data_IF_841383641977
#
_entry.id   IF_841383641977
#
_cell.length_a   1.000
_cell.length_b   1.000
_cell.length_c   1.000
_cell.angle_alpha   90.00
_cell.angle_beta   90.00
_cell.angle_gamma   90.00
#
_symmetry.space_group_name_H-M   'P 1'
#
loop_
_entity.id
_entity.type
_entity.pdbx_description
1 polymer ?
#
# COMPACT_ATOMS: atom_id res chain seq x y z
N UNK A 1 4.07 7.11 1.01
CA UNK A 1 3.01 5.45 0.73
C UNK A 1 3.13 4.92 2.10
N UNK A 2 1.78 4.09 2.88
CA UNK A 2 2.23 3.33 3.63
C UNK A 2 1.12 2.02 2.95
N UNK A 3 1.93 0.69 3.48
CA UNK A 3 0.73 -0.27 3.50
C UNK A 3 0.34 -0.79 4.44
N UNK A 4 -0.34 -0.34 4.65
CA UNK A 4 -1.37 -0.57 6.18
C UNK A 4 -2.79 -1.57 6.15
N UNK A 5 -2.87 -2.03 6.87
CA UNK A 5 -3.98 -3.10 6.55
C UNK A 5 -4.65 -3.38 8.16
N UNK A 6 -5.82 -3.63 7.89
CA UNK A 6 -6.49 -3.99 9.59
C UNK A 6 -5.98 -5.70 9.54
N UNK A 7 -6.40 -6.34 10.78
CA UNK A 7 -6.19 -7.67 10.82
C UNK A 7 -7.80 -7.79 11.88
N UNK A 8 -8.77 -8.96 11.86
CA UNK A 8 -9.72 -9.60 11.74
C UNK A 8 -9.78 -9.42 13.52
N UNK A 9 -10.84 -9.13 13.94
CA UNK A 9 -11.37 -8.99 15.56
C UNK A 9 -12.44 -9.72 15.59
N UNK A 10 -12.68 -10.23 16.99
CA UNK A 10 -13.38 -10.84 17.71
C UNK A 10 -13.90 -10.19 18.85
N UNK A 11 -15.17 -10.55 19.17
CA UNK A 11 -16.07 -10.15 20.50
C UNK A 11 -15.41 -11.01 21.54
N UNK A 12 -15.51 -10.67 22.86
CA UNK A 12 -15.02 -11.07 24.13
C UNK A 12 -16.15 -11.32 24.53
N UNK A 13 -16.43 -12.71 25.24
CA UNK A 13 -17.85 -13.30 25.92
C UNK A 13 -18.60 -12.30 26.56
N UNK A 14 -17.76 -11.24 27.38
CA UNK A 14 -18.69 -9.77 27.64
C UNK A 14 -18.92 -9.15 26.89
N UNK A 15 -18.88 -9.14 25.31
CA UNK A 15 -19.24 -8.18 24.71
C UNK A 15 -18.07 -6.80 23.89
N UNK A 16 -17.31 -7.27 24.47
CA UNK A 16 -15.77 -6.15 24.33
C UNK A 16 -14.98 -7.17 23.10
N UNK A 17 -14.70 -5.45 22.00
CA UNK A 17 -13.91 -6.19 20.69
C UNK A 17 -12.30 -6.06 21.20
N UNK A 18 -11.84 -7.65 21.27
CA UNK A 18 -10.54 -7.99 21.14
C UNK A 18 -10.59 -7.95 19.79
N UNK A 19 -9.05 -6.90 19.17
CA UNK A 19 -8.46 -6.98 18.05
C UNK A 19 -7.11 -5.79 17.91
N UNK A 20 -6.17 -6.51 17.09
CA UNK A 20 -4.56 -5.46 17.66
C UNK A 20 -4.82 -4.20 17.48
N UNK A 21 -4.08 -3.87 17.96
CA UNK A 21 -3.56 -2.95 18.49
C UNK A 21 -4.11 -1.65 17.29
N UNK A 22 -2.95 -1.56 15.98
CA UNK A 22 -2.99 -1.06 14.63
C UNK A 22 -4.71 -0.98 14.66
N UNK A 23 -5.18 -1.64 14.18
CA UNK A 23 -6.67 -2.24 13.92
C UNK A 23 -7.48 -1.60 15.19
N UNK A 24 -7.48 -1.40 15.97
CA UNK A 24 -8.30 -0.71 16.50
C UNK A 24 -7.80 1.24 16.67
N UNK A 25 -6.65 1.42 16.13
CA UNK A 25 -6.06 3.11 15.76
C UNK A 25 -6.54 3.27 14.36
N UNK A 26 -6.37 2.24 13.42
CA UNK A 26 -7.07 2.59 12.29
C UNK A 26 -8.66 2.73 12.69
N UNK A 27 -9.49 2.28 13.35
CA UNK A 27 -10.61 2.32 13.23
C UNK A 27 -11.06 3.31 13.80
N UNK A 28 -9.85 4.24 14.90
CA UNK A 28 -10.08 5.45 15.57
C UNK A 28 -10.83 6.41 15.15
N UNK A 29 -11.40 7.37 15.43
CA UNK A 29 -11.35 8.70 14.77
C UNK A 29 -10.18 9.56 14.81
N UNK A 30 -9.71 9.67 15.50
CA UNK A 30 -7.90 10.02 15.22
C UNK A 30 -6.90 9.47 14.24
N UNK A 31 -7.53 8.58 13.61
CA UNK A 31 -7.10 8.04 12.43
C UNK A 31 -8.06 9.09 11.14
N UNK A 32 -9.17 8.63 11.28
CA UNK A 32 -9.80 9.73 10.17
C UNK A 32 -10.14 10.87 10.52
N UNK A 33 -9.70 11.78 11.11
CA UNK A 33 -9.65 12.92 11.33
C UNK A 33 -8.02 13.70 11.12
N UNK A 34 -7.17 12.99 10.37
CA UNK A 34 -5.97 13.48 10.39
C UNK A 34 -5.76 14.35 9.40
N UNK A 35 -6.77 14.66 8.54
CA UNK A 35 -6.88 16.06 7.72
C UNK A 35 -6.20 17.70 8.33
N UNK A 36 -5.41 17.28 9.12
CA UNK A 36 -5.40 18.04 9.89
C UNK A 36 -3.61 18.36 10.07
N UNK A 37 -2.98 17.50 9.42
CA UNK A 37 -1.51 17.06 9.75
C UNK A 37 -0.18 16.75 8.49
N UNK A 38 0.71 17.54 8.08
CA UNK A 38 0.95 17.51 7.09
C UNK A 38 1.54 16.46 6.77
N UNK A 39 2.02 15.82 7.95
CA UNK A 39 3.10 14.47 7.96
C UNK A 39 2.68 13.39 8.36
N UNK A 40 0.72 12.97 7.75
CA UNK A 40 0.05 12.29 8.05
C UNK A 40 -0.40 12.29 6.40
N UNK A 41 -0.07 12.82 5.53
CA UNK A 41 -0.87 12.61 3.83
C UNK A 41 -0.54 11.82 3.88
N UNK A 42 -0.90 10.09 3.86
CA UNK A 42 -0.76 8.92 2.89
C UNK A 42 -1.90 9.05 1.83
N UNK A 43 -1.12 7.94 0.77
CA UNK A 43 -1.24 7.87 -0.88
C UNK A 43 -2.71 6.99 -0.67
N UNK A 44 -2.81 6.42 0.12
CA UNK A 44 -3.89 5.33 0.28
C UNK A 44 -5.39 5.91 0.89
N UNK A 45 -6.69 5.88 0.52
CA UNK A 45 -7.66 6.15 1.46
C UNK A 45 -7.81 5.46 2.20
N UNK A 46 -8.58 5.94 3.70
CA UNK A 46 -8.82 5.14 4.37
C UNK A 46 -9.29 4.14 4.47
N UNK A 47 -10.52 4.04 3.47
CA UNK A 47 -11.83 3.11 2.97
C UNK A 47 -10.81 1.63 2.88
N UNK A 48 -9.77 1.70 2.04
CA UNK A 48 -8.42 1.10 1.16
C UNK A 48 -8.17 0.47 2.58
N UNK A 49 -7.83 0.94 3.33
CA UNK A 49 -7.11 0.51 4.46
C UNK A 49 -7.69 0.06 5.56
N UNK A 50 -9.03 0.01 5.95
CA UNK A 50 -10.25 -0.51 5.88
C UNK A 50 -10.45 -1.76 5.68
N UNK A 51 -10.45 -2.10 4.41
CA UNK A 51 -10.95 -2.76 3.87
C UNK A 51 -10.22 -3.86 4.82
N UNK A 52 -11.96 -5.26 4.79
CA UNK A 52 -11.48 -6.31 5.78
C UNK A 52 -10.81 -7.67 4.77
N UNK A 53 -11.07 -7.44 3.25
CA UNK A 53 -10.27 -8.04 2.41
C UNK A 53 -8.67 -8.02 2.48
N UNK A 54 -7.79 -8.64 2.71
CA UNK A 54 -6.53 -8.17 2.50
C UNK A 54 -6.25 -8.28 1.07
N UNK A 55 -6.74 -8.75 0.03
CA UNK A 55 -6.17 -8.54 -1.29
C UNK A 55 -6.47 -7.10 -1.90
N UNK A 56 -8.09 -6.78 -1.40
CA UNK A 56 -8.54 -5.44 -2.00
C UNK A 56 -7.70 -4.53 -1.69
N UNK A 57 -7.55 -4.46 -0.01
CA UNK A 57 -6.41 -3.37 0.37
C UNK A 57 -5.40 -3.68 -0.07
N UNK A 58 -4.42 -4.35 -0.31
CA UNK A 58 -3.37 -4.39 -1.01
C UNK A 58 -3.09 -3.37 -2.62
N UNK A 59 -4.33 -4.31 -3.07
CA UNK A 59 -4.47 -3.98 -4.61
C UNK A 59 -4.90 -2.21 -4.89
N UNK A 60 -5.71 -1.68 -3.64
CA UNK A 60 -6.06 -1.01 -4.12
C UNK A 60 -4.90 0.36 -3.28
N UNK A 61 -4.46 0.11 -2.38
CA UNK A 61 -3.35 0.93 -1.83
C UNK A 61 -2.10 1.16 -2.78
N UNK A 62 -2.09 -0.33 -3.33
CA UNK A 62 -0.80 0.02 -4.64
C UNK A 62 -1.23 0.66 -5.77
N UNK A 63 -2.36 0.53 -5.76
CA UNK A 63 -2.78 1.60 -7.27
C UNK A 63 -2.76 3.00 -6.90
N UNK A 64 -2.97 3.00 -6.05
CA UNK A 64 -3.64 4.80 -5.65
C UNK A 64 -1.55 5.34 -5.13
N UNK A 65 -0.57 4.26 -4.60
CA UNK A 65 0.18 4.67 -4.56
C UNK A 65 1.02 4.85 -5.92
N UNK A 66 1.12 4.13 -6.69
CA UNK A 66 1.00 3.99 -7.92
C UNK A 66 0.54 5.95 -8.90
N UNK A 67 -0.63 5.71 -9.07
CA UNK A 67 -1.10 6.98 -9.27
C UNK A 67 -0.64 8.14 -8.89
N UNK A 68 0.01 7.95 -7.69
CA UNK A 68 0.36 8.97 -6.75
C UNK A 68 1.71 9.51 -6.88
N UNK A 69 2.44 8.08 -7.53
CA UNK A 69 4.17 7.98 -7.43
C UNK A 69 4.99 9.34 -7.11
N UNK A 70 4.74 10.40 -7.95
CA UNK A 70 5.47 11.62 -7.99
C UNK A 70 5.44 12.38 -6.62
N UNK A 71 4.20 12.51 -5.80
CA UNK A 71 4.14 12.16 -4.72
C UNK A 71 4.42 11.80 -3.07
N UNK A 72 5.06 10.68 -3.43
CA UNK A 72 5.79 10.04 -2.74
C UNK A 72 7.11 9.99 -2.15
N UNK A 73 7.06 10.65 -0.82
CA UNK A 73 8.24 11.13 -0.39
C UNK A 73 9.33 10.19 0.71
N UNK A 74 7.94 9.41 1.01
CA UNK A 74 8.39 8.47 1.69
C UNK A 74 7.78 6.88 1.95
N UNK A 75 8.51 6.01 1.67
CA UNK A 75 7.67 4.63 1.64
C UNK A 75 7.80 3.36 3.03
N UNK A 76 7.00 2.73 3.21
CA UNK A 76 6.77 1.55 4.48
C UNK A 76 5.86 1.50 4.83
N UNK A 77 5.97 0.42 5.84
CA UNK A 77 4.98 -0.41 6.59
C UNK A 77 5.25 -0.61 8.14
N UNK A 78 4.55 -1.18 8.54
CA UNK A 78 4.80 -1.30 10.53
C UNK A 78 5.42 -2.28 10.65
N UNK A 79 5.63 -3.47 9.52
CA UNK A 79 6.16 -4.34 9.66
C UNK A 79 7.14 -4.44 8.23
N UNK A 80 8.28 -4.96 8.09
CA UNK A 80 8.84 -5.39 6.90
C UNK A 80 8.69 -6.43 6.08
N UNK A 81 8.15 -7.35 6.71
CA UNK A 81 7.71 -8.56 5.91
C UNK A 81 6.15 -8.01 5.50
N UNK A 82 5.41 -7.13 6.10
CA UNK A 82 3.83 -6.58 5.24
C UNK A 82 4.93 -6.11 4.19
N UNK A 83 5.99 -5.08 4.06
CA UNK A 83 6.66 -4.34 2.95
C UNK A 83 6.48 -5.04 1.53
N UNK A 84 7.71 -6.41 1.70
CA UNK A 84 8.39 -7.54 1.24
C UNK A 84 6.67 -8.18 0.49
N UNK A 85 6.02 -8.47 0.89
CA UNK A 85 4.66 -8.85 0.56
C UNK A 85 4.29 -8.02 -0.54
N UNK A 86 4.48 -6.95 0.03
CA UNK A 86 3.75 -5.55 -1.37
C UNK A 86 4.45 -5.41 -2.33
N UNK A 87 5.84 -5.79 -2.08
CA UNK A 87 6.90 -5.24 -3.32
C UNK A 87 6.20 -6.94 -4.29
N UNK A 88 6.17 -8.01 -3.58
CA UNK A 88 5.84 -8.96 -4.48
C UNK A 88 4.30 -9.45 -4.79
N UNK A 89 3.39 -8.24 -4.16
CA UNK A 89 2.24 -8.62 -5.02
C UNK A 89 2.33 -7.65 -5.88
N UNK A 90 3.33 -6.54 -6.16
CA UNK A 90 3.60 -5.68 -7.40
C UNK A 90 3.97 -6.43 -8.49
N UNK A 91 4.85 -7.39 -8.15
CA UNK A 91 5.67 -8.29 -9.11
C UNK A 91 4.60 -9.24 -9.73
N UNK A 92 3.86 -9.58 -8.93
CA UNK A 92 2.84 -10.49 -9.68
C UNK A 92 1.83 -9.66 -10.29
N UNK A 93 1.15 -8.61 -10.33
CA UNK A 93 0.00 -7.87 -10.56
C UNK A 93 0.93 -6.40 -11.09
N UNK A 94 1.08 -5.84 -11.59
CA UNK A 94 1.22 -4.99 -12.18
C UNK A 94 1.16 -4.89 -13.37
N UNK A 95 1.33 -6.02 -14.38
CA UNK A 95 0.12 -5.83 -15.54
C UNK A 95 -1.24 -5.67 -15.35
N UNK A 96 -1.92 -6.27 -14.10
CA UNK A 96 -3.66 -5.97 -13.91
C UNK A 96 -3.47 -4.47 -13.67
N UNK A 97 -2.39 -4.07 -13.15
CA UNK A 97 -2.74 -2.38 -12.16
C UNK A 97 -2.55 -1.40 -13.56
N UNK A 98 -1.47 -1.81 -14.37
CA UNK A 98 -1.30 -1.11 -15.38
C UNK A 98 -2.61 -0.59 -16.66
N UNK A 99 -3.17 -1.95 -16.68
CA UNK A 99 -4.68 -2.43 -17.49
C UNK A 99 -5.44 -1.15 -16.75
N UNK A 100 -5.85 -1.20 -15.13
CA UNK A 100 -6.77 -0.67 -14.98
C UNK A 100 -6.31 1.09 -14.63
N UNK A 101 -5.42 1.54 -15.00
CA UNK A 101 -4.70 2.63 -14.76
C UNK A 101 -4.89 3.13 -16.45
N UNK A 102 -4.51 2.35 -17.26
CA UNK A 102 -4.78 2.53 -18.96
C UNK A 102 -6.18 3.08 -19.12
N UNK A 103 -7.32 1.88 -18.32
CA UNK A 103 -8.08 2.00 -18.91
C UNK A 103 -9.26 2.83 -17.89
N UNK A 104 -9.02 3.66 -16.75
CA UNK A 104 -9.24 4.35 -16.13
C UNK A 104 -9.94 3.83 -14.74
N UNK A 105 -10.18 2.55 -14.90
CA UNK A 105 -11.45 1.46 -14.13
C UNK A 105 -10.80 0.45 -13.80
N UNK A 106 -11.06 0.74 -12.29
CA UNK A 106 -10.93 -0.61 -10.93
C UNK A 106 -11.25 -1.71 -11.75
N UNK A 107 -10.46 -2.66 -11.34
CA UNK A 107 -10.48 -4.51 -11.40
C UNK A 107 -11.96 -4.94 -10.97
N UNK A 108 -12.88 -5.77 -11.15
CA UNK A 108 -13.75 -5.92 -11.20
C UNK A 108 -13.87 -7.27 -9.91
N UNK A 109 -12.25 -7.41 -9.65
CA UNK A 109 -12.16 -8.42 -8.79
C UNK A 109 -11.91 -7.61 -7.05
N UNK A 110 -12.23 -6.43 -7.22
CA UNK A 110 -12.38 -5.57 -6.21
C UNK A 110 -13.84 -5.08 -6.19
N UNK A 111 -14.59 -5.99 -5.27
CA UNK A 111 -15.93 -5.77 -5.28
C UNK A 111 -16.40 -5.17 -4.36
N UNK A 112 -15.28 -4.47 -3.19
CA UNK A 112 -15.81 -3.78 -2.10
C UNK A 112 -16.43 -2.59 -2.86
N UNK A 113 -17.29 -1.81 -2.45
CA UNK A 113 -18.44 -0.57 -3.50
C UNK A 113 -17.05 0.44 -2.62
N UNK A 114 -17.14 0.95 -1.36
CA UNK A 114 -16.41 1.94 -0.25
C UNK A 114 -15.09 1.89 -1.03
N UNK A 115 -14.18 0.77 -1.18
CA UNK A 115 -12.86 0.83 -1.91
C UNK A 115 -12.85 1.48 -3.24
N UNK A 116 -13.99 1.21 -3.93
CA UNK A 116 -13.96 1.16 -5.48
C UNK A 116 -14.10 2.71 -5.89
N UNK A 117 -15.06 3.78 -4.82
CA UNK A 117 -15.56 4.82 -4.73
C UNK A 117 -14.05 5.38 -4.11
N UNK A 118 -13.45 5.07 -3.43
CA UNK A 118 -12.18 5.65 -2.75
C UNK A 118 -11.16 5.76 -3.76
N UNK A 119 -11.23 4.85 -4.90
CA UNK A 119 -10.04 4.60 -5.51
C UNK A 119 -10.37 5.48 -6.99
N UNK A 120 -11.45 5.40 -7.31
CA UNK A 120 -12.02 5.99 -8.51
C UNK A 120 -11.56 7.69 -8.27
N UNK A 121 -11.78 8.64 -7.05
CA UNK A 121 -11.58 9.57 -7.18
C UNK A 121 -9.76 9.92 -6.89
N UNK A 122 -8.75 9.09 -7.04
CA UNK A 122 -7.77 9.26 -7.24
C UNK A 122 -7.54 8.78 -8.69
N UNK A 123 -7.78 7.75 -9.29
CA UNK A 123 -7.52 6.80 -10.12
C UNK A 123 -8.11 7.57 -12.06
N UNK A 124 -6.88 8.00 -12.57
CA UNK A 124 -7.56 9.27 -13.70
C UNK A 124 -6.44 8.53 -14.80
N UNK A 125 -7.42 7.59 -16.09
CA UNK A 125 -6.39 7.89 -17.08
C UNK A 125 -4.88 8.34 -17.54
N UNK A 126 -3.99 7.45 -17.61
CA UNK A 126 -2.33 8.23 -17.71
C UNK A 126 -1.24 7.23 -18.24
N UNK A 127 -1.49 7.53 -19.85
CA UNK A 127 -0.60 6.54 -20.33
C UNK A 127 0.55 6.45 -20.09
N UNK A 128 1.45 7.83 -20.08
CA UNK A 128 2.63 8.04 -19.65
C UNK A 128 3.16 7.16 -18.43
N UNK A 129 2.30 7.42 -17.10
CA UNK A 129 2.04 7.05 -16.45
C UNK A 129 2.62 5.19 -16.11
N UNK A 130 1.80 4.61 -17.27
CA UNK A 130 1.55 3.58 -17.55
C UNK A 130 2.55 2.74 -17.64
N UNK A 131 2.88 3.89 -19.28
CA UNK A 131 4.17 3.31 -19.92
C UNK A 131 5.62 3.05 -19.18
N UNK A 132 5.31 4.07 -18.39
CA UNK A 132 6.70 4.03 -17.34
C UNK A 132 7.05 2.90 -16.28
N UNK A 133 5.40 2.62 -15.65
CA UNK A 133 5.47 1.33 -14.80
C UNK A 133 5.76 0.14 -15.80
N UNK A 134 5.00 0.01 -16.52
CA UNK A 134 5.42 -1.19 -17.42
C UNK A 134 6.67 -1.39 -17.98
N UNK A 135 7.63 -0.37 -18.47
CA UNK A 135 8.91 -0.56 -18.48
C UNK A 135 10.12 -0.90 -16.97
N UNK A 136 9.04 -0.22 -16.11
CA UNK A 136 10.32 -0.66 -15.29
C UNK A 136 10.21 -2.00 -14.32
N UNK A 137 8.55 -2.69 -14.57
CA UNK A 137 8.31 -3.81 -14.12
C UNK A 137 8.53 -4.65 -14.85
N UNK A 138 8.89 -4.79 -16.06
CA UNK A 138 8.80 -5.51 -17.46
C UNK A 138 10.38 -6.22 -17.23
N UNK A 139 11.31 -5.05 -16.41
CA UNK A 139 12.93 -5.57 -16.69
C UNK A 139 13.08 -6.84 -15.77
N UNK A 140 13.71 -7.40 -15.96
CA UNK A 140 14.29 -9.18 -15.34
C UNK A 140 15.01 -8.85 -13.82
N UNK A 141 15.63 -7.59 -13.95
CA UNK A 141 15.91 -7.38 -12.61
C UNK A 141 15.40 -6.50 -12.00
N UNK A 142 14.83 -6.49 -10.64
CA UNK A 142 13.98 -5.69 -9.77
C UNK A 142 14.63 -4.94 -8.58
N UNK A 143 15.65 -5.20 -8.89
CA UNK A 143 16.97 -4.43 -8.03
C UNK A 143 16.60 -3.12 -8.35
N UNK A 144 16.20 -2.63 -6.90
CA UNK A 144 16.31 -0.48 -6.52
C UNK A 144 14.42 -0.20 -6.99
N UNK A 145 13.83 -1.33 -7.62
CA UNK A 145 12.65 -1.17 -8.04
C UNK A 145 11.92 0.23 -7.25
N UNK A 146 11.97 0.29 -5.98
CA UNK A 146 11.23 1.30 -5.33
C UNK A 146 11.31 2.34 -5.88
N UNK A 147 12.97 3.02 -5.67
CA UNK A 147 13.69 3.97 -6.20
C UNK A 147 13.32 4.16 -7.89
N UNK A 148 13.11 3.52 -8.40
CA UNK A 148 12.81 3.22 -9.60
C UNK A 148 11.09 3.77 -9.62
N UNK A 149 10.35 3.62 -9.34
CA UNK A 149 9.05 3.61 -9.49
C UNK A 149 8.47 5.12 -8.77
N UNK A 150 8.97 4.90 -7.46
CA UNK A 150 8.89 6.19 -6.55
C UNK A 150 10.19 7.33 -6.74
N UNK A 151 10.46 7.73 -7.31
CA UNK A 151 12.04 9.06 -7.60
C UNK A 151 12.28 9.63 -6.78
N UNK A 152 11.28 10.14 -6.05
CA UNK A 152 11.16 11.64 -5.36
C UNK A 152 11.53 10.78 -3.55
N UNK A 153 11.60 9.69 -3.20
CA UNK A 153 11.78 8.76 -2.50
C UNK A 153 13.36 9.59 -1.50
N UNK A 154 12.70 9.89 0.04
CA UNK A 154 13.73 10.22 0.96
C UNK A 154 14.27 9.23 1.71
N UNK A 155 13.45 8.58 2.18
CA UNK A 155 13.37 7.79 3.36
C UNK A 155 12.44 6.56 3.16
N UNK A 156 13.05 5.52 3.85
CA UNK A 156 12.33 4.61 4.08
C UNK A 156 11.69 4.33 5.48
N UNK A 157 10.63 3.95 6.15
CA UNK A 157 10.09 4.21 7.50
C UNK A 157 9.87 2.97 7.87
N UNK A 158 10.68 2.07 8.64
CA UNK A 158 9.99 0.94 9.28
C UNK A 158 10.80 0.62 10.80
N UNK A 159 9.66 0.42 11.61
CA UNK A 159 10.12 0.72 13.00
C UNK A 159 11.37 -0.59 13.60
N UNK A 160 12.80 0.59 13.69
CA UNK A 160 13.73 -0.70 13.91
C UNK A 160 13.93 -1.74 14.73
N UNK A 161 12.24 -1.75 16.02
CA UNK A 161 12.24 -2.58 16.90
C UNK A 161 11.74 -4.31 16.45
N UNK A 162 11.93 -4.56 15.58
CA UNK A 162 12.21 -5.80 15.18
C UNK A 162 13.23 -7.00 14.94
N UNK A 163 14.48 -5.96 14.79
CA UNK A 163 15.90 -6.64 14.44
C UNK A 163 16.24 -7.92 14.93
N UNK A 164 15.90 -8.70 15.97
CA UNK A 164 16.53 -9.81 16.10
C UNK A 164 15.97 -11.60 14.98
N UNK A 165 14.76 -11.02 14.60
CA UNK A 165 14.20 -11.85 13.18
C UNK A 165 15.15 -11.36 11.79
N UNK A 166 15.66 -10.00 11.61
CA UNK A 166 15.93 -9.56 10.34
C UNK A 166 16.84 -9.74 9.63
N UNK A 167 17.70 -10.97 10.04
CA UNK A 167 19.04 -11.34 9.30
C UNK A 167 18.59 -12.29 8.06
N UNK A 168 17.26 -12.79 8.11
CA UNK A 168 16.80 -13.03 6.44
C UNK A 168 16.30 -12.33 5.73
N UNK A 169 15.58 -11.23 5.83
CA UNK A 169 14.76 -10.28 5.24
C UNK A 169 15.99 -8.72 4.83
N UNK A 170 16.95 -8.83 5.61
CA UNK A 170 18.16 -7.47 5.41
C UNK A 170 18.66 -7.67 3.22
N UNK A 171 18.76 -8.76 2.60
CA UNK A 171 19.25 -9.29 1.55
C UNK A 171 17.73 -8.43 0.90
N UNK A 172 16.47 -9.27 1.12
CA UNK A 172 15.40 -9.14 -0.07
C UNK A 172 15.20 -7.40 0.17
N UNK A 173 15.30 -6.93 1.79
CA UNK A 173 14.87 -5.58 1.64
C UNK A 173 16.06 -4.36 0.76
N UNK A 174 17.02 -4.68 1.00
CA UNK A 174 18.53 -4.21 0.31
C UNK A 174 18.49 -4.66 -1.72
N UNK A 175 17.88 -5.67 -1.67
CA UNK A 175 17.72 -5.69 -3.42
C UNK A 175 16.79 -4.86 -4.03
N UNK A 176 15.29 -4.41 -2.97
CA UNK A 176 14.11 -4.17 -3.45
C UNK A 176 14.93 -2.53 -3.27
N UNK A 177 15.06 -1.90 -2.20
CA UNK A 177 14.77 -0.30 -1.97
C UNK A 177 16.37 -0.18 -2.72
#
# INVERSE_FOLDING_TARGET
MYFLSIKSEAKTPGGLPARPVLTSTYKSPYFHDRHHNPYANYTSPAETILCPDSYQSMYSQMLCGLCQHKKVFRVGSYFASSFIRAIRFLEKHWSLLCKDSRMGTINTQIPDQSVRESVMKILKPDPELVDFIEAECSKDSWQRIIARLWTNIRYFQMPNKMLDSFLFYNLSVQHVC
#
